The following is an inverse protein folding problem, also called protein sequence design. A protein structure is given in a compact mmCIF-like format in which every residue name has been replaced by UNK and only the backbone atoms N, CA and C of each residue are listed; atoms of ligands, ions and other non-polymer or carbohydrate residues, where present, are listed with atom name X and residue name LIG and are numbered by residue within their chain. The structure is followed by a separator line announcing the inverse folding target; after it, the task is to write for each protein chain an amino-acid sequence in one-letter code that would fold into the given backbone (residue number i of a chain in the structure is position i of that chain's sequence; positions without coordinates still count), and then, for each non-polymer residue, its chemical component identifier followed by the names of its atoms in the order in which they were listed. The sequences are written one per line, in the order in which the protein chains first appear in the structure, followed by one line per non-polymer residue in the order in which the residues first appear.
data_IF_563298010330
#
_entry.id   IF_563298010330
#
_cell.length_a   1.000
_cell.length_b   1.000
_cell.length_c   1.000
_cell.angle_alpha   90.00
_cell.angle_beta   90.00
_cell.angle_gamma   90.00
#
_symmetry.space_group_name_H-M   'P 1'
#
loop_
_entity.id
_entity.type
_entity.pdbx_description
1 polymer ?
#
# COMPACT_ATOMS: atom_id res chain seq x y z
N UNK A 1 -18.20 -3.20 2.09
CA UNK A 1 -16.94 -1.74 2.07
C UNK A 1 -16.59 -1.63 0.71
N UNK A 2 -16.54 -0.21 0.35
CA UNK A 2 -15.97 0.10 -0.99
C UNK A 2 -14.40 0.12 -0.93
N UNK A 3 -14.22 -0.23 -2.33
CA UNK A 3 -12.71 -0.39 -2.74
C UNK A 3 -12.17 -0.44 -4.21
N UNK A 4 -11.16 -0.18 -4.73
CA UNK A 4 -10.97 0.00 -5.98
C UNK A 4 -8.88 -0.42 -6.12
N UNK A 5 -8.93 -0.56 -7.08
CA UNK A 5 -7.57 -0.82 -7.28
C UNK A 5 -7.01 -0.44 -8.53
N UNK A 6 -5.99 0.24 -8.51
CA UNK A 6 -5.27 0.47 -10.32
C UNK A 6 -3.83 -0.14 -10.22
N UNK A 7 -3.14 -0.25 -11.06
CA UNK A 7 -1.64 -0.38 -11.92
C UNK A 7 -1.25 0.91 -11.83
N UNK A 8 -0.17 0.15 -10.83
CA UNK A 8 1.07 1.58 -10.68
C UNK A 8 2.04 1.62 -11.71
N UNK A 9 2.49 0.44 -12.04
CA UNK A 9 3.68 0.27 -13.28
C UNK A 9 3.86 -1.53 -13.14
N UNK A 10 5.21 -0.98 -13.22
CA UNK A 10 5.93 -2.23 -14.15
C UNK A 10 7.69 -1.99 -13.57
N UNK A 11 8.15 -3.14 -13.20
CA UNK A 11 9.19 -2.86 -12.69
C UNK A 11 9.84 -4.51 -12.22
N UNK A 12 10.90 -4.38 -13.02
CA UNK A 12 12.11 -5.86 -13.50
C UNK A 12 10.45 -6.63 -13.67
N UNK A 13 10.21 -6.80 -14.81
CA UNK A 13 9.12 -7.71 -15.56
C UNK A 13 7.93 -8.10 -14.25
N UNK A 14 7.93 -7.27 -13.27
CA UNK A 14 6.38 -7.51 -12.29
C UNK A 14 5.61 -6.28 -12.57
N UNK A 15 4.45 -6.19 -12.42
CA UNK A 15 3.34 -5.59 -12.14
C UNK A 15 3.04 -5.25 -10.82
N UNK A 16 2.79 -3.81 -10.86
CA UNK A 16 2.46 -3.42 -9.40
C UNK A 16 1.43 -2.55 -9.26
N UNK A 17 0.79 -2.85 -7.97
CA UNK A 17 -0.69 -2.58 -8.33
C UNK A 17 -1.19 -1.93 -6.48
N UNK A 18 -1.91 -0.53 -6.63
CA UNK A 18 -2.03 0.10 -5.73
C UNK A 18 -3.69 -0.27 -5.27
N UNK A 19 -3.68 -0.80 -4.27
CA UNK A 19 -5.06 -1.60 -3.52
C UNK A 19 -5.98 -0.93 -2.36
N UNK A 20 -6.94 -0.15 -2.45
CA UNK A 20 -7.21 1.14 -1.81
C UNK A 20 -8.81 0.66 -1.02
N UNK A 21 -9.18 0.37 0.27
CA UNK A 21 -10.37 0.41 0.54
C UNK A 21 -11.08 1.19 1.73
N UNK A 22 -11.82 1.53 2.36
CA UNK A 22 -12.22 2.72 3.36
C UNK A 22 -13.56 2.11 3.78
N UNK A 23 -14.03 2.49 4.91
CA UNK A 23 -15.48 1.98 5.80
C UNK A 23 -15.39 3.34 6.45
N UNK A 24 -16.70 4.12 6.10
CA UNK A 24 -17.90 3.33 5.77
C UNK A 24 -17.54 3.72 4.15
N UNK A 25 -17.15 5.06 3.71
CA UNK A 25 -17.18 4.99 2.52
C UNK A 25 -15.28 5.94 1.67
N UNK A 26 -15.62 6.67 1.16
CA UNK A 26 -14.09 7.50 0.34
C UNK A 26 -14.16 8.49 1.01
N UNK A 27 -15.39 9.00 0.66
CA UNK A 27 -15.57 10.68 1.40
C UNK A 27 -15.24 10.81 2.49
N UNK A 28 -15.28 9.95 3.41
CA UNK A 28 -16.03 10.17 4.91
C UNK A 28 -15.17 8.82 5.70
N UNK A 29 -13.69 8.27 5.59
CA UNK A 29 -13.47 7.09 6.40
C UNK A 29 -13.51 6.78 7.42
N UNK A 30 -13.87 6.27 8.17
CA UNK A 30 -13.10 5.81 9.88
C UNK A 30 -11.88 4.75 9.85
N UNK A 31 -12.30 3.84 9.02
CA UNK A 31 -10.82 2.96 8.88
C UNK A 31 -10.48 2.95 7.44
N UNK A 32 -9.53 2.90 7.00
CA UNK A 32 -8.84 2.23 5.83
C UNK A 32 -7.71 1.97 6.03
N UNK A 33 -7.70 1.55 4.38
CA UNK A 33 -6.27 0.88 4.65
C UNK A 33 -5.50 0.73 2.71
N UNK A 34 -4.17 1.16 2.38
CA UNK A 34 -3.48 1.22 1.02
C UNK A 34 -2.59 -0.15 0.93
N UNK A 35 -2.75 -0.28 0.09
CA UNK A 35 -1.68 -1.73 0.20
C UNK A 35 -1.04 -1.75 -1.35
N UNK A 36 0.38 -1.27 -1.26
CA UNK A 36 1.56 -1.54 -2.88
C UNK A 36 1.72 -3.48 -2.50
N UNK A 37 0.83 -4.04 -4.07
CA UNK A 37 1.54 -5.61 -4.25
C UNK A 37 1.74 -5.60 -5.43
N UNK A 38 2.40 -6.65 -5.72
CA UNK A 38 2.20 -7.19 -6.98
C UNK A 38 2.22 -8.52 -6.98
N UNK A 39 1.59 -9.66 -8.37
CA UNK A 39 1.16 -10.60 -8.46
C UNK A 39 2.63 -11.57 -8.98
N UNK A 40 3.03 -12.40 -8.35
CA UNK A 40 4.17 -13.53 -8.21
C UNK A 40 3.52 -14.28 -9.31
N UNK A 41 4.07 -14.48 -10.46
CA UNK A 41 3.75 -15.57 -11.30
C UNK A 41 3.77 -16.91 -10.79
N UNK A 42 4.76 -17.22 -10.56
CA UNK A 42 5.56 -18.27 -10.29
C UNK A 42 4.76 -19.01 -9.20
N UNK A 43 4.12 -18.33 -7.97
CA UNK A 43 3.51 -19.11 -6.81
C UNK A 43 2.10 -18.72 -6.82
N UNK A 44 1.85 -17.71 -7.74
CA UNK A 44 0.67 -17.02 -8.08
C UNK A 44 -0.03 -16.48 -6.84
N UNK A 45 0.92 -15.87 -6.27
CA UNK A 45 0.53 -15.21 -4.56
C UNK A 45 0.35 -13.77 -5.02
N UNK A 46 -0.42 -13.26 -4.69
CA UNK A 46 -0.01 -11.42 -4.13
C UNK A 46 0.91 -11.02 -3.13
N UNK A 47 1.95 -10.89 -3.52
CA UNK A 47 3.06 -10.33 -2.50
C UNK A 47 2.61 -8.48 -2.08
N UNK A 48 2.50 -8.16 -0.76
CA UNK A 48 2.61 -7.21 -0.23
C UNK A 48 4.09 -6.31 -0.15
N UNK A 49 4.05 -4.95 -0.54
CA UNK A 49 5.18 -4.76 -0.19
C UNK A 49 5.34 -3.66 0.48
N UNK A 50 4.25 -2.47 0.97
CA UNK A 50 4.02 -1.54 1.75
C UNK A 50 2.76 -1.41 1.74
N UNK A 51 2.41 -0.87 2.97
CA UNK A 51 0.61 -0.73 3.74
C UNK A 51 0.81 0.67 4.31
N UNK A 52 -0.48 1.35 3.71
CA UNK A 52 -0.64 2.39 4.93
C UNK A 52 -2.34 2.02 5.55
N UNK A 53 -2.15 2.52 7.17
CA UNK A 53 -3.30 1.96 7.36
C UNK A 53 -3.73 2.72 9.04
N UNK A 54 -5.15 3.29 9.13
CA UNK A 54 -5.68 3.90 10.45
C UNK A 54 -6.21 2.80 11.35
N UNK A 55 -5.52 1.46 11.60
CA UNK A 55 -6.50 0.48 12.05
C UNK A 55 -6.10 0.77 13.81
N UNK A 56 -5.44 0.89 13.83
CA UNK A 56 -4.76 1.16 15.44
C UNK A 56 -4.97 2.65 15.85
N UNK A 57 -5.97 3.18 15.43
CA UNK A 57 -6.13 4.84 15.93
C UNK A 57 -5.89 5.58 15.67
N UNK A 58 -4.67 5.61 14.74
CA UNK A 58 -3.55 6.41 13.99
C UNK A 58 -2.74 6.01 12.70
N UNK A 59 -2.67 6.49 11.11
CA UNK A 59 -2.25 6.25 10.87
C UNK A 59 -0.83 6.05 10.04
N UNK A 60 -0.49 4.79 10.05
CA UNK A 60 1.09 4.23 10.34
C UNK A 60 1.16 3.45 8.92
N UNK A 61 2.44 3.81 8.47
CA UNK A 61 3.16 3.30 7.26
C UNK A 61 3.90 2.02 7.54
N UNK A 62 3.73 0.98 6.70
CA UNK A 62 4.12 -0.72 7.06
C UNK A 62 5.63 -0.67 6.03
N UNK A 63 6.57 -1.18 6.25
CA UNK A 63 7.17 -1.96 4.96
C UNK A 63 7.29 -3.22 5.31
N UNK A 64 6.21 -4.08 4.62
CA UNK A 64 6.50 -5.36 4.98
C UNK A 64 7.24 -6.43 4.40
N UNK A 65 8.27 -5.90 3.64
CA UNK A 65 9.84 -6.41 3.48
C UNK A 65 11.06 -6.66 4.73
N UNK A 66 10.56 -5.27 6.07
CA UNK A 66 11.32 -5.48 6.70
C UNK A 66 10.78 -4.78 7.98
N UNK A 67 10.45 -6.29 8.46
CA UNK A 67 9.96 -6.85 9.90
C UNK A 67 10.40 -6.47 10.79
N UNK A 68 11.72 -5.89 11.16
CA UNK A 68 12.11 -5.56 12.06
C UNK A 68 12.17 -4.34 12.68
N UNK A 69 11.54 -3.22 11.30
CA UNK A 69 11.88 -1.93 11.30
C UNK A 69 10.13 -2.05 12.13
N UNK A 70 10.09 -0.13 12.88
CA UNK A 70 8.79 -0.11 13.74
C UNK A 70 8.18 0.47 12.78
N UNK A 71 6.57 0.53 12.97
CA UNK A 71 6.12 1.10 11.99
C UNK A 71 6.09 2.69 12.20
N UNK A 72 6.43 3.42 10.81
CA UNK A 72 6.53 5.04 10.93
C UNK A 72 4.86 5.74 10.89
N UNK A 73 4.92 6.51 12.27
CA UNK A 73 3.58 7.05 11.93
C UNK A 73 3.51 8.06 10.98
N UNK A 74 2.62 8.61 10.19
CA UNK A 74 2.40 9.63 9.20
C UNK A 74 1.01 10.07 9.49
N UNK A 75 0.50 11.45 9.32
CA UNK A 75 -0.15 12.26 9.29
C UNK A 75 -0.86 12.34 7.88
N UNK A 76 -1.57 11.68 7.33
CA UNK A 76 -1.72 11.35 6.07
C UNK A 76 -3.81 11.44 6.20
N UNK A 77 -4.69 11.86 5.11
CA UNK A 77 -5.75 11.56 4.90
C UNK A 77 -5.96 10.12 3.85
N UNK A 78 -6.93 9.61 3.94
CA UNK A 78 -6.90 8.23 3.18
C UNK A 78 -6.64 8.44 1.62
N UNK A 79 -6.75 9.67 0.66
CA UNK A 79 -6.56 10.15 -0.55
C UNK A 79 -5.11 10.30 -0.57
N UNK A 80 -4.68 11.25 0.55
CA UNK A 80 -3.20 11.41 0.70
C UNK A 80 -2.42 10.43 0.31
N UNK A 81 -2.57 9.33 1.13
CA UNK A 81 -2.18 7.78 1.27
C UNK A 81 -1.74 7.17 0.02
N UNK A 82 -3.39 7.54 -0.43
CA UNK A 82 -3.44 6.52 -1.87
C UNK A 82 -2.39 7.44 -2.67
N UNK A 83 -2.45 8.74 -2.74
CA UNK A 83 -1.42 9.57 -3.80
C UNK A 83 0.10 8.98 -3.04
N UNK A 84 0.34 9.10 -1.83
CA UNK A 84 1.78 9.34 -1.37
C UNK A 84 2.11 7.38 -2.20
N UNK A 85 1.42 6.63 -2.12
CA UNK A 85 1.75 5.60 -2.90
C UNK A 85 1.99 5.39 -4.52
N UNK A 86 1.19 6.17 -4.99
CA UNK A 86 1.18 5.99 -6.18
C UNK A 86 2.79 6.53 -6.49
N UNK A 87 2.83 8.24 -5.73
CA UNK A 87 4.07 8.70 -6.45
C UNK A 87 5.59 8.10 -5.63
N UNK A 88 5.53 7.18 -5.00
CA UNK A 88 6.65 6.39 -4.58
C UNK A 88 6.72 5.15 -4.69
N UNK A 89 6.20 4.48 -5.42
CA UNK A 89 5.41 3.13 -5.41
C UNK A 89 6.85 2.14 -5.73
N UNK A 90 7.46 3.04 -6.85
CA UNK A 90 9.05 2.44 -7.51
C UNK A 90 9.94 2.47 -6.63
N UNK A 91 9.90 3.45 -5.75
CA UNK A 91 11.25 3.60 -4.17
C UNK A 91 11.13 2.02 -3.53
N UNK A 92 9.77 1.53 -3.32
CA UNK A 92 9.37 0.60 -2.25
C UNK A 92 9.71 -0.81 -3.42
N UNK A 93 9.43 -0.84 -4.58
CA UNK A 93 9.88 -1.89 -5.32
C UNK A 93 10.98 -2.11 -5.63
N UNK A 94 11.59 -0.96 -5.96
CA UNK A 94 13.17 -1.24 -5.87
C UNK A 94 14.02 -1.79 -4.41
N UNK A 95 13.19 -1.55 -3.29
CA UNK A 95 13.77 -1.55 -2.00
C UNK A 95 13.50 -2.72 -1.87
N UNK A 96 12.44 -3.51 -1.90
CA UNK A 96 11.82 -5.13 -1.80
C UNK A 96 13.17 -5.92 -2.74
N UNK A 97 12.96 -5.26 -4.16
CA UNK A 97 13.87 -6.29 -4.38
C UNK A 97 15.45 -6.40 -4.19
N UNK A 98 15.85 -5.96 -3.52
CA UNK A 98 17.24 -5.41 -2.89
C UNK A 98 17.18 -5.78 -1.83
#
# INVERSE_FOLDING_TARGET
MPNFEFKAGEYREKVYFVSARADPAFDSPDEFAVTLYYNDVESEESIQVARIDNSHGYVHFDRLYRRDEPKEEMDLTFWEAVEFLEENWRTYAKSHED
#
